data_IF_411035756396
#
_entry.id   IF_411035756396
#
_cell.length_a   1.000
_cell.length_b   1.000
_cell.length_c   1.000
_cell.angle_alpha   90.00
_cell.angle_beta   90.00
_cell.angle_gamma   90.00
#
_symmetry.space_group_name_H-M   'P 1'
#
loop_
_entity.id
_entity.type
_entity.pdbx_description
1 polymer ?
#
# COMPACT_ATOMS: atom_id res chain seq x y z
N UNK A 1 10.61 1.22 15.64
CA UNK A 1 9.64 0.71 14.88
C UNK A 1 10.08 0.05 13.66
N UNK A 2 10.38 -0.91 12.98
CA UNK A 2 10.83 -1.50 11.90
C UNK A 2 10.23 -1.13 11.01
N UNK A 3 10.30 -1.32 9.45
CA UNK A 3 9.37 -1.11 8.07
C UNK A 3 8.87 -2.32 8.11
N UNK A 4 8.95 -3.55 8.35
CA UNK A 4 8.30 -4.65 8.44
C UNK A 4 7.04 -4.87 9.49
N UNK A 5 7.35 -4.15 10.83
CA UNK A 5 6.35 -4.09 11.80
C UNK A 5 5.19 -3.23 11.28
N UNK A 6 5.82 -2.59 10.64
CA UNK A 6 4.04 -1.82 9.88
C UNK A 6 3.68 -2.50 8.57
N UNK A 7 3.92 -3.63 7.55
CA UNK A 7 3.65 -4.50 6.67
C UNK A 7 2.95 -5.64 7.22
N UNK A 8 3.49 -5.74 8.54
CA UNK A 8 3.01 -7.30 9.58
C UNK A 8 1.57 -6.63 10.04
N UNK A 9 1.35 -5.24 10.70
CA UNK A 9 0.10 -4.79 11.30
C UNK A 9 -0.82 -4.77 10.10
N UNK A 10 -0.54 -3.94 8.59
CA UNK A 10 -1.28 -3.65 7.95
C UNK A 10 -2.07 -5.55 7.34
N UNK A 11 -0.64 -6.31 6.92
CA UNK A 11 -1.51 -7.44 6.94
C UNK A 11 -2.40 -8.12 7.86
N UNK A 12 -1.84 -7.77 9.57
CA UNK A 12 -2.91 -8.32 10.12
C UNK A 12 -4.38 -7.40 10.07
N UNK A 13 -4.78 -6.25 9.55
CA UNK A 13 -5.80 -5.89 9.75
C UNK A 13 -6.59 -5.73 8.08
N UNK A 14 -5.92 -5.98 7.02
CA UNK A 14 -6.19 -5.70 5.96
C UNK A 14 -6.67 -7.91 5.28
N UNK A 15 -5.71 -8.66 6.10
CA UNK A 15 -6.13 -10.07 5.78
C UNK A 15 -4.97 -10.22 4.68
N UNK A 16 -4.60 -9.22 3.71
CA UNK A 16 -3.47 -9.08 2.57
C UNK A 16 -2.00 -8.36 2.99
N UNK A 17 -1.21 -9.25 2.50
CA UNK A 17 0.37 -8.53 2.06
C UNK A 17 0.66 -7.53 1.80
N UNK A 18 1.45 -6.99 2.10
CA UNK A 18 2.28 -5.85 1.30
C UNK A 18 2.26 -6.06 -0.84
N UNK A 19 2.80 -7.35 -0.89
CA UNK A 19 2.60 -7.66 -2.23
C UNK A 19 1.60 -7.93 -2.72
N UNK A 20 0.63 -8.64 -2.06
CA UNK A 20 -1.10 -8.58 -2.81
C UNK A 20 -1.65 -7.31 -2.70
N UNK A 21 -1.37 -6.20 -1.71
CA UNK A 21 -1.71 -4.89 -2.12
C UNK A 21 -1.09 -3.98 -3.20
N UNK A 22 -0.27 -4.34 -3.50
CA UNK A 22 0.73 -4.10 -4.44
C UNK A 22 0.22 -4.50 -6.37
N UNK A 23 -0.68 -5.75 -5.81
CA UNK A 23 -1.29 -6.39 -7.06
C UNK A 23 -2.20 -6.03 -7.17
N UNK A 24 -2.95 -5.75 -6.21
CA UNK A 24 -4.00 -4.89 -5.92
C UNK A 24 -4.13 -3.79 -6.51
N UNK A 25 -3.38 -2.87 -6.45
CA UNK A 25 -2.91 -1.11 -6.68
C UNK A 25 -2.70 -1.49 -8.24
N UNK A 26 -2.04 -2.75 -8.60
CA UNK A 26 -1.66 -2.67 -9.97
C UNK A 26 -3.02 -2.85 -10.94
N UNK A 27 -3.66 -3.70 -10.96
CA UNK A 27 -4.96 -4.33 -11.46
C UNK A 27 -6.20 -2.77 -11.33
N UNK A 28 -5.99 -1.90 -10.37
CA UNK A 28 -6.59 -1.07 -9.64
C UNK A 28 -6.03 0.19 -10.77
N UNK A 29 -5.20 -0.10 -11.74
CA UNK A 29 -4.21 0.89 -12.38
C UNK A 29 -3.74 1.83 -11.36
N UNK A 30 -3.57 1.79 -10.06
CA UNK A 30 -2.80 2.93 -8.76
C UNK A 30 -1.56 2.17 -9.27
N UNK A 31 -1.04 1.54 -9.59
CA UNK A 31 0.31 1.23 -9.48
C UNK A 31 0.89 0.59 -11.00
N UNK A 32 2.05 0.27 -11.06
CA UNK A 32 2.67 -0.16 -11.88
C UNK A 32 4.04 -1.54 -11.54
N UNK A 33 4.74 -2.00 -12.53
CA UNK A 33 6.07 -2.53 -12.69
C UNK A 33 6.70 -1.79 -11.48
N UNK A 34 7.06 -0.29 -12.20
CA UNK A 34 8.00 0.81 -11.32
C UNK A 34 7.60 1.19 -9.85
N UNK A 35 5.96 1.14 -10.04
CA UNK A 35 5.74 2.11 -8.35
C UNK A 35 4.04 2.47 -8.85
N UNK A 36 4.04 3.75 -8.58
CA UNK A 36 2.83 4.28 -8.69
C UNK A 36 2.40 4.46 -10.03
N UNK A 37 1.33 4.58 -10.08
CA UNK A 37 1.15 4.58 -12.00
C UNK A 37 1.02 6.45 -12.49
N UNK A 38 1.60 6.61 -13.77
CA UNK A 38 1.85 7.78 -14.31
C UNK A 38 0.38 8.69 -13.36
N UNK A 39 1.02 9.60 -12.97
CA UNK A 39 -0.21 10.70 -12.59
C UNK A 39 -1.03 10.21 -11.22
N UNK A 40 -0.73 9.08 -10.54
CA UNK A 40 -1.32 8.35 -9.20
C UNK A 40 -0.58 8.80 -8.07
N UNK A 41 -1.28 9.70 -7.37
CA UNK A 41 -1.06 9.89 -6.26
C UNK A 41 -0.33 9.43 -4.97
N UNK A 42 -0.01 9.37 -4.10
CA UNK A 42 0.24 8.60 -2.88
C UNK A 42 -1.14 8.71 -2.28
N UNK A 43 -1.90 10.10 -1.90
CA UNK A 43 -3.35 9.94 -1.44
C UNK A 43 -4.17 9.10 -1.99
N UNK A 44 -3.98 8.79 -3.39
CA UNK A 44 -4.99 8.19 -4.00
C UNK A 44 -4.93 6.43 -3.50
N UNK A 45 -4.12 5.94 -3.46
CA UNK A 45 -3.94 4.77 -2.54
C UNK A 45 -3.79 4.59 -1.46
N UNK A 46 -3.99 5.75 -0.69
CA UNK A 46 -4.05 5.67 0.80
C UNK A 46 -5.57 5.79 1.02
N UNK A 47 -6.55 6.68 0.42
CA UNK A 47 -7.95 7.04 0.18
C UNK A 47 -8.40 5.53 -0.07
N UNK A 48 -8.09 4.80 -1.00
CA UNK A 48 -8.51 3.57 -1.31
C UNK A 48 -8.20 2.34 -0.15
N UNK A 49 -7.00 2.43 0.06
CA UNK A 49 -7.11 1.18 1.54
C UNK A 49 -7.69 1.65 2.59
N UNK A 50 -7.90 3.04 2.83
CA UNK A 50 -8.60 2.98 3.77
C UNK A 50 -10.11 2.99 3.64
N UNK A 51 -10.92 3.16 2.28
CA UNK A 51 -12.05 2.87 1.86
C UNK A 51 -12.34 1.18 2.25
N UNK A 52 -11.52 0.13 1.05
CA UNK A 52 -11.74 -0.99 1.00
C UNK A 52 -11.48 -1.82 2.42
N UNK A 53 -10.22 -1.56 3.17
CA UNK A 53 -9.71 -2.18 4.46
C UNK A 53 -9.77 -1.61 5.86
N UNK A 54 -10.20 -0.31 5.55
CA UNK A 54 -10.52 0.54 6.82
C UNK A 54 -8.94 1.46 7.27
N UNK A 55 -8.03 0.89 6.76
CA UNK A 55 -7.34 1.15 6.79
C UNK A 55 -6.23 2.76 6.97
N UNK A 56 -6.08 2.65 8.62
CA UNK A 56 -5.74 4.08 8.72
C UNK A 56 -4.40 4.89 8.09
N UNK A 57 -4.47 6.01 8.40
CA UNK A 57 -3.66 7.27 7.44
C UNK A 57 -1.94 6.40 7.51
N UNK A 58 -1.64 6.19 8.61
CA UNK A 58 -0.36 6.08 9.12
C UNK A 58 0.24 4.42 8.73
N UNK A 59 -0.66 3.41 8.33
CA UNK A 59 -0.67 2.09 8.21
C UNK A 59 -0.45 2.22 6.22
N UNK A 60 -1.27 3.25 5.47
CA UNK A 60 -1.88 2.91 4.38
C UNK A 60 -0.59 3.45 3.89
N UNK A 61 0.33 4.28 4.06
CA UNK A 61 1.19 5.56 4.09
C UNK A 61 2.65 4.32 3.46
N UNK A 62 2.67 3.60 4.80
CA UNK A 62 3.56 2.08 4.46
C UNK A 62 3.65 1.25 3.27
N UNK A 63 2.67 1.09 2.67
CA UNK A 63 2.31 0.49 1.58
C UNK A 63 2.18 1.39 0.44
N UNK A 64 2.04 2.47 0.43
CA UNK A 64 2.76 3.55 -0.84
C UNK A 64 4.23 3.76 -0.85
N UNK A 65 4.69 3.62 0.63
CA UNK A 65 6.11 3.11 0.42
C UNK A 65 6.76 1.92 0.17
N UNK A 66 5.74 0.96 0.03
CA UNK A 66 6.37 0.13 -0.58
C UNK A 66 5.89 -0.67 -1.66
N UNK A 67 4.85 0.13 -2.44
CA UNK A 67 4.79 0.16 -3.67
C UNK A 67 5.81 1.08 -4.35
N UNK A 68 6.06 2.07 -4.10
CA UNK A 68 7.41 2.61 -4.72
C UNK A 68 9.11 2.36 -4.41
N UNK A 69 8.95 1.20 -3.88
CA UNK A 69 10.38 0.69 -4.15
C UNK A 69 10.76 -0.03 -2.50
N UNK A 70 10.25 1.04 -1.34
CA UNK A 70 11.18 0.86 0.25
C UNK A 70 10.74 -0.90 0.39
N UNK A 71 11.73 -1.51 1.25
CA UNK A 71 12.07 -2.25 1.78
C UNK A 71 12.68 -2.25 2.85
N UNK A 72 13.18 -1.47 3.61
CA UNK A 72 13.73 -0.94 4.85
C UNK A 72 13.48 0.12 5.34
#
# INVERSE_FOLDING_TARGET
MSFQAYLDNVEAKTGKSAEALRALAVERGLADAGGLAAGVKAGAVGDWLKQDFDLGHGHAMSIVAFIKGKRE
#
